data_IF_972836197865
#
_entry.id   IF_972836197865
#
_cell.length_a   1.000
_cell.length_b   1.000
_cell.length_c   1.000
_cell.angle_alpha   90.00
_cell.angle_beta   90.00
_cell.angle_gamma   90.00
#
_symmetry.space_group_name_H-M   'P 1'
#
loop_
_entity.id
_entity.type
_entity.pdbx_description
1 polymer ?
#
# COMPACT_ATOMS: atom_id res chain seq x y z
N UNK A 1 10.11 5.59 1.41
CA UNK A 1 9.60 4.76 0.61
C UNK A 1 10.41 4.21 -0.96
N UNK A 2 10.59 3.22 -1.61
CA UNK A 2 11.13 2.44 -2.51
C UNK A 2 10.42 1.96 -3.50
N UNK A 3 10.14 2.27 -4.90
CA UNK A 3 9.48 1.54 -5.55
C UNK A 3 10.19 -0.04 -6.45
N UNK A 4 9.68 -0.84 -5.78
CA UNK A 4 9.96 -2.36 -6.15
C UNK A 4 9.22 -3.28 -6.62
N UNK A 5 9.86 -4.13 -7.66
CA UNK A 5 8.79 -5.38 -8.29
C UNK A 5 9.45 -6.67 -7.85
N UNK A 6 8.64 -7.08 -7.62
CA UNK A 6 9.09 -9.00 -7.61
C UNK A 6 8.21 -9.83 -8.38
N UNK A 7 8.46 -10.94 -8.85
CA UNK A 7 7.96 -12.17 -9.22
C UNK A 7 7.90 -13.08 -8.22
N UNK A 8 7.09 -13.74 -8.53
CA UNK A 8 7.06 -15.25 -7.85
C UNK A 8 6.07 -16.53 -8.65
N UNK A 9 6.56 -16.97 -9.19
CA UNK A 9 6.17 -19.17 -9.72
C UNK A 9 4.66 -19.03 -8.60
N UNK A 10 4.43 -19.17 -7.12
CA UNK A 10 3.78 -18.93 -6.38
C UNK A 10 2.78 -18.19 -6.47
N UNK A 11 2.76 -17.40 -7.63
CA UNK A 11 1.52 -15.77 -7.17
C UNK A 11 1.24 -15.61 -8.54
N UNK A 12 1.88 -16.93 -9.64
CA UNK A 12 1.14 -17.08 -11.55
C UNK A 12 -0.10 -16.90 -11.95
N UNK A 13 -0.44 -16.85 -11.01
CA UNK A 13 -2.50 -16.68 -10.99
C UNK A 13 -2.38 -15.23 -10.79
N UNK A 14 -2.07 -14.56 -9.88
CA UNK A 14 -2.22 -12.98 -9.04
C UNK A 14 -1.77 -12.49 -9.87
N UNK A 15 -2.94 -11.34 -10.76
CA UNK A 15 -2.36 -9.96 -11.03
C UNK A 15 -2.60 -8.73 -10.37
N UNK A 16 -1.98 -8.21 -9.99
CA UNK A 16 -1.74 -6.78 -9.08
C UNK A 16 -1.84 -5.22 -9.89
N UNK A 17 -1.54 -5.43 -11.34
CA UNK A 17 -1.51 -4.40 -12.16
C UNK A 17 -0.14 -4.24 -12.39
N UNK A 18 1.23 -5.53 -12.02
CA UNK A 18 1.83 -5.49 -13.29
C UNK A 18 2.09 -7.20 -14.19
N UNK A 19 0.62 -7.68 -13.80
CA UNK A 19 1.12 -8.37 -15.06
C UNK A 19 0.98 -9.66 -13.78
N UNK A 20 0.50 -11.01 -14.67
CA UNK A 20 0.64 -12.07 -13.40
C UNK A 20 2.26 -12.88 -13.28
N UNK A 21 1.88 -13.24 -11.34
CA UNK A 21 3.35 -13.48 -10.70
C UNK A 21 3.67 -12.21 -10.32
N UNK A 22 3.27 -10.97 -10.88
CA UNK A 22 4.39 -9.57 -10.29
C UNK A 22 3.81 -8.95 -9.90
N UNK A 23 4.25 -8.35 -8.72
CA UNK A 23 4.01 -7.39 -7.59
C UNK A 23 4.73 -6.39 -7.20
N UNK A 24 3.94 -5.37 -6.90
CA UNK A 24 4.93 -3.97 -6.56
C UNK A 24 4.98 -3.79 -4.84
N UNK A 25 5.48 -2.67 -3.99
CA UNK A 25 5.55 -2.12 -3.07
C UNK A 25 4.16 -1.80 -2.37
N UNK A 26 3.36 -1.29 -3.34
CA UNK A 26 1.91 -0.86 -2.94
C UNK A 26 0.93 -1.75 -3.10
N UNK A 27 1.08 -2.97 -3.71
CA UNK A 27 -0.10 -4.08 -4.02
C UNK A 27 -0.54 -4.51 -2.59
N UNK A 28 -0.28 -4.10 -1.27
CA UNK A 28 -0.58 -4.38 -0.26
C UNK A 28 -2.21 -4.37 -0.48
N UNK A 29 -2.82 -5.36 0.33
CA UNK A 29 -4.25 -5.38 0.57
C UNK A 29 -4.89 -6.11 2.27
N UNK A 30 -6.04 -5.48 2.75
CA UNK A 30 -6.77 -6.53 3.65
C UNK A 30 -7.71 -6.90 3.25
N UNK A 31 -8.46 -8.43 3.44
CA UNK A 31 -9.74 -9.22 3.20
C UNK A 31 -9.62 -9.30 4.80
N UNK A 32 -10.96 -9.32 4.79
CA UNK A 32 -11.64 -9.63 6.26
C UNK A 32 -12.50 -10.73 6.02
N UNK A 33 -12.47 -11.38 6.76
CA UNK A 33 -12.89 -13.61 6.67
C UNK A 33 -13.79 -13.60 8.23
N UNK A 34 -14.70 -13.24 8.13
CA UNK A 34 -15.36 -13.83 9.61
C UNK A 34 -14.75 -12.52 10.67
N UNK A 35 -14.27 -13.30 11.82
CA UNK A 35 -13.81 -12.77 12.77
C UNK A 35 -11.99 -12.08 12.54
N UNK A 36 -12.06 -12.57 11.19
CA UNK A 36 -10.32 -12.54 11.10
C UNK A 36 -9.92 -11.44 9.90
N UNK A 37 -8.75 -11.15 9.73
CA UNK A 37 -8.55 -10.53 8.57
C UNK A 37 -7.06 -11.02 8.12
N UNK A 38 -7.30 -11.12 6.71
CA UNK A 38 -6.19 -11.93 6.03
C UNK A 38 -5.07 -10.55 5.11
N UNK A 39 -4.12 -10.26 5.41
CA UNK A 39 -3.13 -9.31 4.98
C UNK A 39 -2.15 -10.14 4.30
N UNK A 40 -2.54 -9.29 2.97
CA UNK A 40 -1.64 -9.52 1.42
C UNK A 40 -0.06 -8.36 1.69
N UNK A 41 0.96 -9.02 1.55
CA UNK A 41 2.02 -8.35 1.89
C UNK A 41 2.51 -7.60 0.24
N UNK A 42 3.63 -6.87 0.16
CA UNK A 42 4.34 -6.34 -1.14
C UNK A 42 4.44 -7.84 -1.92
N UNK A 43 5.12 -8.98 -1.21
CA UNK A 43 5.56 -10.07 -2.00
C UNK A 43 4.35 -11.35 -1.91
N UNK A 44 3.05 -10.39 -1.96
CA UNK A 44 1.69 -11.66 -2.49
C UNK A 44 2.02 -12.80 -1.39
N UNK A 45 2.33 -12.76 0.26
CA UNK A 45 2.79 -13.41 0.93
C UNK A 45 1.39 -12.93 1.90
N UNK A 46 0.53 -14.29 2.58
CA UNK A 46 -0.78 -13.87 3.11
C UNK A 46 -0.53 -14.39 4.86
N UNK A 47 -0.97 -13.58 5.73
CA UNK A 47 -0.56 -13.27 6.90
C UNK A 47 -2.11 -13.18 7.70
N UNK A 48 -2.45 -13.90 8.14
CA UNK A 48 -3.76 -13.65 9.29
C UNK A 48 -3.83 -13.53 10.66
N UNK A 49 -4.60 -12.55 10.70
CA UNK A 49 -4.75 -12.22 12.30
C UNK A 49 -5.68 -11.93 12.33
N UNK A 50 -6.14 -11.64 13.57
CA UNK A 50 -7.64 -11.23 14.42
C UNK A 50 -8.25 -10.14 13.96
N UNK A 51 -8.86 -9.37 14.00
CA UNK A 51 -9.81 -8.48 13.62
C UNK A 51 -9.91 -7.49 15.03
N UNK A 52 -9.18 -6.27 14.27
CA UNK A 52 -8.53 -5.63 15.43
C UNK A 52 -9.94 -5.04 16.23
N UNK A 53 -9.33 -5.53 17.69
CA UNK A 53 -10.23 -5.03 18.88
C UNK A 53 -9.66 -3.52 19.66
N UNK A 54 -10.42 -2.76 20.12
CA UNK A 54 -9.79 -1.46 21.45
C UNK A 54 -9.16 -2.03 22.48
N UNK A 55 -9.08 -3.58 22.69
CA UNK A 55 -8.77 -3.98 24.00
C UNK A 55 -7.81 -4.53 23.91
N UNK A 56 -6.71 -4.69 22.97
CA UNK A 56 -5.51 -4.58 23.26
C UNK A 56 -4.27 -4.51 22.01
N UNK A 57 -3.66 -3.72 22.30
CA UNK A 57 -2.46 -4.19 20.84
C UNK A 57 -2.36 -5.16 20.24
N UNK A 58 -3.03 -5.42 18.49
CA UNK A 58 -3.63 -6.65 18.50
C UNK A 58 -2.17 -7.07 17.45
N UNK A 59 -2.01 -7.77 18.09
CA UNK A 59 -0.92 -9.34 17.91
C UNK A 59 0.17 -8.91 16.95
N UNK A 60 1.41 -9.38 17.84
CA UNK A 60 2.54 -9.31 17.04
C UNK A 60 2.81 -10.59 16.44
N UNK A 61 2.46 -10.65 15.29
CA UNK A 61 3.00 -11.92 14.07
C UNK A 61 4.72 -11.99 14.23
N UNK A 62 5.35 -12.93 14.94
CA UNK A 62 6.99 -12.52 15.62
C UNK A 62 7.87 -13.49 13.81
N UNK A 63 6.95 -14.25 13.32
CA UNK A 63 7.73 -14.85 12.18
C UNK A 63 7.58 -14.00 10.86
N UNK A 64 6.53 -13.06 10.83
CA UNK A 64 5.85 -11.60 10.01
C UNK A 64 7.15 -10.22 10.38
N UNK A 65 7.16 -10.20 11.82
CA UNK A 65 7.45 -9.08 12.60
C UNK A 65 6.30 -7.65 11.97
N UNK A 66 5.27 -8.37 12.44
CA UNK A 66 3.89 -7.57 11.43
C UNK A 66 3.06 -7.43 12.82
N UNK A 67 1.90 -6.65 13.05
CA UNK A 67 0.76 -6.23 14.14
C UNK A 67 -0.06 -5.42 12.98
N UNK A 68 -1.01 -5.50 13.58
CA UNK A 68 -2.32 -4.75 13.51
C UNK A 68 -3.19 -3.79 14.52
N UNK A 69 -3.55 -2.78 14.20
CA UNK A 69 -4.30 -2.28 15.38
C UNK A 69 -4.99 -1.03 14.11
N UNK A 70 -6.00 -0.66 15.46
CA UNK A 70 -7.10 0.23 14.96
C UNK A 70 -6.19 1.63 14.93
N UNK A 71 -6.12 2.48 13.69
CA UNK A 71 -5.80 3.90 13.27
C UNK A 71 -7.08 5.25 14.15
N UNK A 72 -6.30 6.06 14.16
CA UNK A 72 -6.52 7.36 15.01
C UNK A 72 -7.87 8.09 14.08
N UNK A 73 -8.11 7.39 12.51
CA UNK A 73 -9.44 7.71 11.82
C UNK A 73 -10.35 6.42 11.95
N UNK A 74 -11.42 7.02 12.18
CA UNK A 74 -12.71 5.99 12.11
C UNK A 74 -12.81 4.96 10.55
N UNK A 75 -12.75 3.64 11.06
CA UNK A 75 -12.66 2.65 9.99
C UNK A 75 -11.28 2.66 9.63
N UNK A 76 -10.05 3.36 9.67
CA UNK A 76 -8.82 3.13 9.70
C UNK A 76 -7.71 1.81 10.45
N UNK A 77 -7.41 0.87 9.81
CA UNK A 77 -6.96 0.02 10.19
C UNK A 77 -4.90 0.08 9.93
N UNK A 78 -4.22 -0.24 10.96
CA UNK A 78 -2.61 0.22 10.67
C UNK A 78 -2.32 -1.14 10.80
N UNK A 79 -1.58 -1.34 9.83
CA UNK A 79 -0.10 -2.83 10.07
C UNK A 79 1.19 -2.01 10.36
N UNK A 80 1.65 -2.40 11.03
CA UNK A 80 3.09 -2.25 11.42
C UNK A 80 3.81 -3.35 10.57
N UNK A 81 4.70 -3.22 10.01
CA UNK A 81 6.11 -4.25 9.79
C UNK A 81 7.20 -3.57 9.36
N UNK A 82 8.24 -4.24 9.88
CA UNK A 82 9.62 -3.52 9.94
C UNK A 82 9.32 -1.62 11.08
N UNK A 83 10.14 -1.27 9.94
CA UNK A 83 9.75 0.27 10.15
C UNK A 83 8.58 1.39 9.32
N UNK A 84 7.93 0.19 9.01
CA UNK A 84 6.44 1.18 8.47
C UNK A 84 4.95 0.75 9.06
N UNK A 85 4.29 1.89 8.76
CA UNK A 85 2.89 1.50 9.20
C UNK A 85 2.23 2.44 8.00
N UNK A 86 1.79 1.00 7.31
CA UNK A 86 0.31 0.46 6.24
C UNK A 86 -0.91 1.05 6.88
N UNK A 87 -1.44 1.71 6.30
CA UNK A 87 -2.71 2.58 6.72
C UNK A 87 -4.15 1.97 5.41
N UNK A 88 -4.93 1.11 6.11
CA UNK A 88 -5.90 1.18 5.56
C UNK A 88 -7.62 1.60 6.07
N UNK A 89 -8.17 1.08 4.71
CA UNK A 89 -9.55 2.13 5.04
C UNK A 89 -10.31 1.48 3.95
N UNK A 90 -11.58 0.33 4.13
CA UNK A 90 -11.72 -0.45 3.75
C UNK A 90 -11.34 -1.49 3.02
N UNK A 91 -10.22 -2.23 3.50
CA UNK A 91 -8.89 -2.73 3.12
C UNK A 91 -8.11 -2.41 2.36
N UNK A 92 -8.37 -1.59 1.80
CA UNK A 92 -7.60 -0.69 0.86
C UNK A 92 -6.50 -0.18 1.28
N UNK A 93 -5.29 0.23 0.82
CA UNK A 93 -3.94 0.94 1.39
C UNK A 93 -4.42 2.28 0.86
N UNK A 94 -4.31 2.97 1.83
CA UNK A 94 -4.44 4.69 2.07
C UNK A 94 -3.34 5.58 2.27
N UNK A 95 -2.50 4.91 2.58
CA UNK A 95 -1.30 5.56 3.09
C UNK A 95 -0.26 4.80 3.88
N UNK A 96 1.26 5.11 3.91
CA UNK A 96 2.12 4.57 4.32
C UNK A 96 3.06 5.85 5.09
N UNK A 97 3.59 5.31 6.44
CA UNK A 97 4.35 6.42 7.31
C UNK A 97 5.20 5.60 7.56
N UNK A 98 6.06 6.53 9.10
CA UNK A 98 7.47 6.24 9.20
C UNK A 98 7.12 6.56 10.99
N UNK A 99 8.23 5.88 12.01
CA UNK A 99 8.56 6.39 13.49
C UNK A 99 7.81 7.77 13.43
N UNK A 100 8.74 9.00 12.52
CA UNK A 100 8.42 9.81 12.58
C UNK A 100 6.99 10.83 12.48
N UNK A 101 6.65 10.05 11.83
CA UNK A 101 5.31 10.71 11.00
C UNK A 101 5.42 11.28 10.13
N UNK A 102 6.46 10.88 8.91
CA UNK A 102 6.04 10.68 7.39
C UNK A 102 5.46 10.30 6.92
N UNK A 103 4.29 11.03 6.33
CA UNK A 103 2.84 9.98 5.75
C UNK A 103 3.50 10.17 4.39
N UNK A 104 3.06 9.22 3.36
CA UNK A 104 2.63 9.30 2.16
C UNK A 104 1.44 8.86 1.56
N UNK A 105 1.03 9.51 1.33
CA UNK A 105 -1.05 9.14 0.65
C UNK A 105 -1.05 9.13 -0.34
N UNK A 106 -2.18 7.78 -0.60
CA UNK A 106 -2.24 6.98 -1.87
C UNK A 106 -3.98 7.72 -2.14
N UNK A 107 -3.21 8.25 -3.45
CA UNK A 107 -4.48 8.34 -4.25
C UNK A 107 -4.98 7.54 -5.23
N UNK A 108 -6.43 7.57 -5.46
CA UNK A 108 -6.82 6.77 -6.19
C UNK A 108 -7.65 7.21 -7.25
N UNK A 109 -7.75 6.67 -8.50
CA UNK A 109 -8.68 7.06 -9.69
C UNK A 109 -10.07 6.55 -9.47
N UNK A 110 -11.14 6.74 -9.96
CA UNK A 110 -12.73 6.50 -10.11
C UNK A 110 -12.25 5.06 -10.55
N UNK A 111 -11.23 4.38 -11.24
CA UNK A 111 -11.65 2.76 -10.82
C UNK A 111 -11.16 2.14 -9.97
N UNK A 112 -10.57 2.68 -8.91
CA UNK A 112 -9.97 2.32 -7.50
C UNK A 112 -8.44 1.91 -8.18
N UNK A 113 -7.95 2.17 -9.46
CA UNK A 113 -6.36 2.10 -9.04
C UNK A 113 -5.57 3.40 -8.99
N UNK A 114 -4.84 2.48 -8.11
CA UNK A 114 -3.46 3.78 -7.42
C UNK A 114 -3.23 4.55 -8.51
N UNK A 115 -3.06 6.21 -8.80
CA UNK A 115 -2.87 6.99 -9.20
C UNK A 115 -1.89 7.60 -8.82
N UNK A 116 -1.84 8.05 -7.62
CA UNK A 116 -0.47 9.11 -7.21
C UNK A 116 -0.76 8.60 -5.46
N UNK A 117 1.05 8.55 -5.41
CA UNK A 117 1.40 8.80 -3.82
C UNK A 117 2.16 9.87 -3.85
N UNK A 118 1.66 10.55 -2.93
CA UNK A 118 2.37 12.53 -2.46
C UNK A 118 2.65 12.23 -0.81
N UNK A 119 3.70 13.57 -0.89
CA UNK A 119 4.02 13.31 0.70
C UNK A 119 3.45 14.44 1.38
N UNK A 120 2.41 15.34 0.48
CA UNK A 120 2.04 16.45 0.90
C UNK A 120 2.64 17.66 1.22
N UNK A 121 4.01 17.76 0.48
CA UNK A 121 4.73 19.09 0.58
C UNK A 121 4.80 19.18 -1.13
N UNK A 122 4.24 18.57 -1.70
CA UNK A 122 4.05 19.09 -3.23
C UNK A 122 5.03 18.04 -4.51
N UNK A 123 5.47 17.11 -3.82
CA UNK A 123 6.29 15.95 -4.32
C UNK A 123 5.43 14.48 -4.20
N UNK A 124 5.44 14.03 -5.36
CA UNK A 124 4.73 12.69 -5.79
C UNK A 124 5.41 11.71 -6.75
N UNK A 125 4.70 10.74 -7.07
CA UNK A 125 4.74 9.62 -7.88
C UNK A 125 3.57 9.28 -8.72
N UNK A 126 3.28 9.71 -9.80
CA UNK A 126 1.97 9.04 -10.58
C UNK A 126 2.05 7.89 -11.27
N UNK A 127 1.30 7.31 -11.39
CA UNK A 127 1.20 5.37 -11.68
C UNK A 127 0.62 5.71 -13.38
N UNK A 128 1.04 5.50 -14.28
CA UNK A 128 0.47 5.38 -15.80
C UNK A 128 0.01 4.04 -15.98
N UNK A 129 -0.90 4.15 -16.34
CA UNK A 129 -1.47 2.21 -16.92
C UNK A 129 -1.71 2.29 -18.42
N UNK A 130 -1.59 1.11 -18.69
CA UNK A 130 -2.22 0.64 -20.13
C UNK A 130 -2.49 -0.55 -19.92
N UNK A 131 -3.63 -0.70 -20.55
CA UNK A 131 -4.77 -2.06 -20.40
C UNK A 131 -4.61 -2.56 -19.21
N UNK A 132 -4.73 -1.96 -18.12
CA UNK A 132 -4.71 -2.44 -16.60
C UNK A 132 -3.45 -2.53 -15.65
N UNK A 133 -2.70 -2.55 -16.67
CA UNK A 133 -1.05 -2.78 -16.10
C UNK A 133 -0.34 -1.16 -16.03
N UNK A 134 0.21 -1.10 -15.23
CA UNK A 134 1.50 0.06 -14.27
C UNK A 134 2.85 -0.37 -15.68
N UNK A 135 2.91 0.62 -16.99
CA UNK A 135 3.67 0.83 -17.46
C UNK A 135 4.85 1.92 -17.49
N UNK A 136 4.87 2.62 -16.50
CA UNK A 136 5.10 3.73 -16.13
C UNK A 136 5.19 4.13 -14.93
N UNK A 137 6.24 5.26 -13.76
CA UNK A 137 5.97 5.52 -12.84
C UNK A 137 6.63 6.77 -12.76
N UNK A 138 5.81 8.17 -12.73
CA UNK A 138 6.34 9.48 -12.94
C UNK A 138 7.27 10.42 -11.72
N UNK A 139 7.85 10.85 -11.22
CA UNK A 139 8.13 11.61 -10.33
C UNK A 139 7.45 13.29 -10.78
N UNK A 140 6.68 13.65 -9.79
CA UNK A 140 6.05 14.75 -10.10
C UNK A 140 6.27 15.92 -9.20
N UNK A 141 6.39 17.26 -9.19
CA UNK A 141 6.57 18.16 -8.34
C UNK A 141 5.32 18.86 -8.42
N UNK A 142 4.60 19.66 -7.34
CA UNK A 142 3.93 20.50 -7.44
C UNK A 142 4.12 21.78 -7.58
N UNK A 143 4.13 22.39 -8.61
CA UNK A 143 4.11 24.07 -8.60
C UNK A 143 3.20 24.58 -9.22
N UNK A 144 2.83 25.88 -7.79
CA UNK A 144 1.42 26.43 -7.81
C UNK A 144 0.48 25.45 -7.52
N UNK A 145 -0.72 25.62 -8.64
CA UNK A 145 -2.06 24.54 -8.01
C UNK A 145 -1.75 23.11 -8.85
N UNK A 146 -0.51 23.19 -9.87
CA UNK A 146 -0.03 22.16 -11.00
C UNK A 146 0.72 21.02 -10.75
N UNK A 147 0.35 19.98 -11.17
CA UNK A 147 1.72 18.69 -11.15
C UNK A 147 2.31 18.84 -12.33
N UNK A 148 4.02 18.59 -11.98
CA UNK A 148 4.56 19.05 -13.53
C UNK A 148 5.43 17.61 -13.34
N UNK A 149 5.36 16.44 -14.34
CA UNK A 149 6.27 15.56 -14.46
C UNK A 149 8.13 16.02 -14.39
N UNK A 150 8.93 15.68 -13.83
CA UNK A 150 10.78 16.05 -13.62
C UNK A 150 11.08 14.90 -14.40
N UNK A 151 11.10 13.65 -14.09
CA UNK A 151 11.38 12.41 -14.31
C UNK A 151 10.44 11.35 -14.04
N UNK A 152 10.81 10.25 -15.69
CA UNK A 152 10.33 8.86 -16.03
C UNK A 152 11.10 7.60 -14.97
N UNK A 153 10.57 7.38 -13.33
CA UNK A 153 11.45 6.44 -13.10
C UNK A 153 11.71 5.08 -13.82
N UNK A 154 10.69 4.88 -14.43
CA UNK A 154 10.52 3.10 -14.56
C UNK A 154 9.65 3.60 -15.97
#
# INVERSE_FOLDING_TARGET
>A
FAWTRLYRSSAVEVDCGLGFGWSHALAQRLVVSGESVVWTDHENRSTTFPLPSAARPAITNSLAEAAIYLGALPDEWVLAQASLFYHFRDGVLTAISDAYDNRLRIARDYSGRIQRIDNHVGQGLLLRYERGHIVAVDYQVQRELDWVTEQNVV
#
